data_IF_633888982545
#
_entry.id   IF_633888982545
#
_cell.length_a   1.000
_cell.length_b   1.000
_cell.length_c   1.000
_cell.angle_alpha   90.00
_cell.angle_beta   90.00
_cell.angle_gamma   90.00
#
_symmetry.space_group_name_H-M   'P 1'
#
loop_
_entity.id
_entity.type
_entity.pdbx_description
1 polymer ?
#
# COMPACT_ATOMS: atom_id res chain seq x y z
N UNK A 1 -61.03 9.47 -3.89
CA UNK A 1 -60.20 8.54 -4.59
C UNK A 1 -59.33 9.51 -5.06
N UNK A 2 -58.52 9.60 -4.52
CA UNK A 2 -56.79 10.58 -4.65
C UNK A 2 -56.05 9.58 -4.96
N UNK A 3 -55.91 9.35 -6.49
CA UNK A 3 -54.44 9.27 -6.48
C UNK A 3 -53.33 9.92 -6.85
N UNK A 4 -52.30 9.83 -5.68
CA UNK A 4 -50.96 10.27 -5.60
C UNK A 4 -49.87 9.66 -6.18
N UNK A 5 -49.64 10.12 -7.03
CA UNK A 5 -47.94 9.94 -8.42
C UNK A 5 -47.27 9.56 -7.34
N UNK A 6 -46.63 8.70 -7.72
CA UNK A 6 -45.27 8.60 -7.34
C UNK A 6 -44.34 8.94 -8.28
N UNK A 7 -43.48 9.69 -7.65
CA UNK A 7 -42.56 10.33 -8.25
C UNK A 7 -41.51 9.37 -8.12
N UNK A 8 -40.96 8.60 -9.18
CA UNK A 8 -39.92 7.78 -9.50
C UNK A 8 -38.69 8.56 -9.26
N UNK A 9 -38.16 8.32 -7.98
CA UNK A 9 -36.72 8.91 -8.26
C UNK A 9 -35.74 8.11 -8.58
N UNK A 10 -35.12 8.21 -9.64
CA UNK A 10 -33.80 7.48 -10.45
C UNK A 10 -33.12 7.80 -9.73
N UNK A 11 -32.64 6.88 -9.06
CA UNK A 11 -31.17 7.19 -8.34
C UNK A 11 -30.01 6.76 -9.34
N UNK A 12 -29.93 8.25 -9.94
CA UNK A 12 -28.35 7.53 -10.91
C UNK A 12 -27.61 7.12 -10.02
N UNK A 13 -26.98 5.79 -10.22
CA UNK A 13 -25.86 5.79 -9.40
C UNK A 13 -24.51 5.94 -9.90
N UNK A 14 -23.61 6.94 -9.53
CA UNK A 14 -22.73 7.93 -10.04
C UNK A 14 -21.73 6.67 -10.47
N UNK A 15 -21.91 6.80 -11.54
CA UNK A 15 -20.93 6.24 -12.80
C UNK A 15 -19.35 6.53 -12.71
N UNK A 16 -18.65 5.57 -12.26
CA UNK A 16 -17.25 5.20 -12.27
C UNK A 16 -16.75 6.10 -12.68
N UNK A 17 -16.55 7.41 -12.17
CA UNK A 17 -15.77 8.56 -12.83
C UNK A 17 -13.91 8.01 -11.88
N UNK A 18 -13.49 7.59 -12.91
CA UNK A 18 -11.96 7.14 -12.71
C UNK A 18 -11.12 7.40 -11.46
N UNK A 19 -11.27 6.66 -10.79
CA UNK A 19 -10.62 6.65 -9.35
C UNK A 19 -9.09 6.77 -9.76
N UNK A 20 -8.50 7.32 -9.61
CA UNK A 20 -6.99 7.57 -9.81
C UNK A 20 -6.14 6.56 -8.99
N UNK A 21 -5.33 6.09 -10.21
CA UNK A 21 -4.86 4.55 -9.83
C UNK A 21 -3.88 4.39 -8.46
N UNK A 22 -3.94 3.86 -7.67
CA UNK A 22 -3.53 3.97 -5.90
C UNK A 22 -2.25 4.11 -6.19
N UNK A 23 -1.46 5.26 -5.43
CA UNK A 23 -0.19 5.10 -5.37
C UNK A 23 0.01 5.30 -3.95
N UNK A 24 1.59 4.95 -3.87
CA UNK A 24 2.31 4.46 -3.11
C UNK A 24 3.05 5.35 -2.28
N UNK A 25 1.67 6.34 -1.61
CA UNK A 25 2.20 7.83 -1.62
C UNK A 25 3.47 7.93 -0.51
N UNK A 26 4.28 8.73 -0.24
CA UNK A 26 5.67 9.06 0.82
C UNK A 26 4.97 10.65 0.72
N UNK A 27 5.59 11.16 2.10
CA UNK A 27 5.47 12.40 2.07
C UNK A 27 7.02 13.31 1.67
N UNK A 28 6.70 14.34 1.16
CA UNK A 28 8.05 15.43 0.76
C UNK A 28 7.80 16.56 1.97
N UNK A 29 8.78 16.83 2.19
CA UNK A 29 9.13 17.90 3.53
C UNK A 29 9.78 19.26 2.84
N UNK A 30 9.55 20.64 3.24
CA UNK A 30 10.74 21.49 3.23
C UNK A 30 12.14 21.66 3.11
N UNK A 31 12.71 20.53 4.30
CA UNK A 31 13.61 20.25 4.35
C UNK A 31 14.74 19.23 3.19
N UNK A 32 13.71 18.75 2.34
CA UNK A 32 14.03 17.99 1.40
C UNK A 32 14.02 16.56 1.76
N UNK A 33 13.83 16.11 3.14
CA UNK A 33 13.67 14.84 3.67
C UNK A 33 11.87 13.90 3.13
N UNK A 34 11.97 12.77 2.98
CA UNK A 34 11.01 12.20 2.47
C UNK A 34 10.29 11.23 3.56
N UNK A 35 9.35 10.71 3.83
CA UNK A 35 8.91 9.93 4.65
C UNK A 35 7.73 8.91 4.62
N UNK A 36 7.53 7.38 4.86
CA UNK A 36 6.85 6.85 4.75
C UNK A 36 6.51 5.92 5.79
N UNK A 37 5.38 5.64 6.16
CA UNK A 37 4.24 6.23 5.66
C UNK A 37 4.26 8.03 5.39
N UNK A 38 3.06 8.87 4.66
CA UNK A 38 3.23 10.00 4.74
C UNK A 38 2.66 10.73 6.41
N UNK A 39 3.13 11.89 6.98
CA UNK A 39 2.62 12.37 8.16
C UNK A 39 2.96 14.06 7.63
N UNK A 40 1.92 14.98 8.14
CA UNK A 40 1.79 16.19 8.18
C UNK A 40 3.04 16.38 8.70
N UNK A 41 3.54 16.38 9.26
CA UNK A 41 4.93 17.13 9.93
C UNK A 41 6.17 16.02 9.91
N UNK A 42 7.05 16.86 9.60
CA UNK A 42 8.29 15.67 8.93
C UNK A 42 9.44 15.60 10.17
N UNK A 43 10.36 14.47 10.60
CA UNK A 43 10.98 14.32 11.16
C UNK A 43 11.54 14.87 12.24
N UNK A 44 12.12 16.36 11.67
CA UNK A 44 12.68 17.45 12.16
C UNK A 44 12.14 18.26 12.48
N UNK A 45 10.46 18.20 12.48
CA UNK A 45 9.66 19.39 12.51
C UNK A 45 9.14 20.50 10.99
N UNK A 46 9.98 19.81 10.06
CA UNK A 46 9.76 20.39 8.99
C UNK A 46 7.88 19.78 8.00
N UNK A 47 7.61 21.07 7.33
CA UNK A 47 6.02 21.31 7.12
C UNK A 47 6.38 20.76 5.64
N UNK A 48 5.23 19.60 5.45
CA UNK A 48 4.94 19.03 4.08
C UNK A 48 4.78 19.28 3.10
N UNK A 49 5.49 19.28 2.07
CA UNK A 49 5.31 20.35 1.18
C UNK A 49 4.73 19.38 -0.46
N UNK A 50 4.71 18.25 -0.53
CA UNK A 50 4.28 17.15 -1.42
C UNK A 50 3.92 16.13 -1.11
N UNK A 51 4.26 15.28 -1.94
CA UNK A 51 3.75 13.54 -2.20
C UNK A 51 4.83 13.14 -3.21
N UNK A 52 5.39 12.02 -3.06
CA UNK A 52 5.81 11.34 -3.99
C UNK A 52 5.32 9.67 -4.28
N UNK A 53 5.31 9.09 -5.10
CA UNK A 53 4.63 7.90 -5.53
C UNK A 53 5.90 6.95 -5.20
N UNK A 54 6.14 6.03 -4.54
CA UNK A 54 6.99 5.17 -4.18
C UNK A 54 7.11 4.53 -5.21
N UNK A 55 6.25 4.01 -6.13
CA UNK A 55 5.96 2.95 -7.31
C UNK A 55 6.69 3.53 -8.31
N UNK A 56 7.23 4.97 -8.58
CA UNK A 56 8.16 5.29 -9.48
C UNK A 56 9.75 5.26 -9.00
N UNK A 57 9.87 4.29 -8.01
CA UNK A 57 11.14 4.27 -7.23
C UNK A 57 11.21 2.45 -7.33
N UNK A 58 12.72 2.12 -7.30
CA UNK A 58 13.00 0.90 -7.25
C UNK A 58 13.44 0.42 -5.37
N UNK A 59 13.06 -0.59 -5.18
CA UNK A 59 13.64 -0.89 -3.89
C UNK A 59 14.28 -2.59 -3.87
N UNK A 60 14.72 -2.25 -2.50
CA UNK A 60 15.76 -3.63 -2.15
C UNK A 60 15.37 -4.01 -0.86
N UNK A 61 15.23 -5.38 -0.81
CA UNK A 61 15.31 -5.76 0.63
C UNK A 61 16.38 -5.94 1.14
N UNK A 62 15.75 -5.09 2.47
CA UNK A 62 16.74 -5.17 3.75
C UNK A 62 16.46 -5.79 4.78
N UNK A 63 15.38 -6.81 4.91
CA UNK A 63 15.05 -7.59 5.93
C UNK A 63 13.67 -8.51 5.35
N UNK A 64 14.05 -9.92 5.40
CA UNK A 64 12.26 -10.28 5.76
C UNK A 64 12.34 -11.72 6.75
N UNK A 65 10.86 -12.34 7.11
CA UNK A 65 10.44 -12.95 7.63
C UNK A 65 9.41 -13.61 7.10
N UNK A 66 8.97 -14.98 7.37
CA UNK A 66 7.94 -15.73 7.14
C UNK A 66 7.11 -16.05 8.56
N UNK A 67 5.91 -15.46 8.02
CA UNK A 67 5.08 -16.15 9.20
C UNK A 67 4.14 -17.46 8.85
N UNK A 68 4.46 -18.32 9.59
CA UNK A 68 3.80 -19.73 8.93
C UNK A 68 2.42 -19.68 9.89
N UNK A 69 2.04 -19.06 11.24
CA UNK A 69 0.77 -19.11 12.11
C UNK A 69 0.56 -17.45 11.80
N UNK A 70 -0.31 -17.10 10.81
CA UNK A 70 -1.01 -15.64 10.90
C UNK A 70 -2.19 -15.71 11.17
N UNK A 71 -2.30 -14.50 12.07
CA UNK A 71 -3.24 -13.86 12.27
C UNK A 71 -4.76 -14.56 11.07
N UNK A 72 -6.19 -14.48 11.97
CA UNK A 72 -6.89 -14.51 10.98
C UNK A 72 -7.14 -13.10 9.93
N UNK A 73 -7.62 -13.84 8.65
CA UNK A 73 -7.65 -13.40 7.63
C UNK A 73 -6.25 -13.08 6.43
N UNK A 74 -5.53 -13.37 6.88
CA UNK A 74 -3.98 -13.34 6.48
C UNK A 74 -3.47 -14.89 6.04
N UNK A 75 -3.15 -15.08 4.55
CA UNK A 75 -3.02 -16.30 3.81
C UNK A 75 -1.65 -16.32 4.80
N UNK A 76 -1.63 -17.93 5.19
CA UNK A 76 -0.26 -18.61 5.54
C UNK A 76 0.50 -19.31 4.36
N UNK A 77 1.65 -19.63 4.13
CA UNK A 77 2.68 -18.77 4.68
C UNK A 77 2.22 -17.20 4.33
N UNK A 78 3.23 -16.05 4.86
CA UNK A 78 2.95 -14.85 5.09
C UNK A 78 4.41 -14.57 4.70
N UNK A 79 4.83 -14.20 3.44
CA UNK A 79 6.35 -13.62 3.56
C UNK A 79 6.25 -12.05 3.81
N UNK A 80 6.57 -11.43 5.04
CA UNK A 80 6.96 -9.99 5.12
C UNK A 80 8.40 -9.32 5.39
N UNK A 81 8.66 -8.44 4.39
CA UNK A 81 9.87 -7.85 4.07
C UNK A 81 9.83 -6.03 4.15
N UNK A 82 11.00 -5.92 4.91
CA UNK A 82 11.16 -4.46 4.70
C UNK A 82 12.30 -4.14 3.76
N UNK A 83 11.47 -2.97 2.69
CA UNK A 83 12.71 -2.65 1.81
C UNK A 83 12.87 -1.00 1.91
N UNK A 84 14.06 -0.96 1.32
CA UNK A 84 14.46 0.39 1.44
C UNK A 84 14.46 1.04 -0.40
N UNK A 85 13.91 2.17 -0.90
CA UNK A 85 13.66 2.80 -2.15
C UNK A 85 15.03 3.76 -2.30
N UNK A 86 15.06 3.39 -3.49
CA UNK A 86 16.36 4.21 -4.00
C UNK A 86 15.86 5.81 -4.77
N UNK A 87 16.06 6.55 -3.91
CA UNK A 87 15.39 7.79 -4.27
C UNK A 87 16.40 9.11 -5.28
N UNK A 88 17.13 7.96 -6.00
CA UNK A 88 18.44 8.91 -6.84
C UNK A 88 19.70 9.52 -5.72
N UNK A 89 20.20 9.78 -6.43
CA UNK A 89 22.01 10.23 -6.16
C UNK A 89 21.70 11.35 -5.52
N UNK A 90 20.98 12.39 -6.04
CA UNK A 90 20.72 14.15 -5.66
C UNK A 90 19.80 14.04 -4.37
N UNK A 91 19.09 12.83 -3.81
CA UNK A 91 18.51 12.64 -2.24
C UNK A 91 19.42 12.40 -0.98
N UNK A 92 19.77 13.43 -0.31
CA UNK A 92 20.86 13.47 0.76
C UNK A 92 19.90 13.29 2.12
N UNK A 93 18.64 12.96 1.67
CA UNK A 93 17.53 12.65 3.05
C UNK A 93 18.17 11.21 3.63
N UNK A 94 17.18 10.89 5.02
CA UNK A 94 17.09 9.99 5.88
C UNK A 94 16.42 8.43 4.29
N UNK A 95 17.51 7.27 4.93
CA UNK A 95 16.57 6.04 4.39
C UNK A 95 15.34 6.02 3.94
N UNK A 96 14.57 6.14 2.73
CA UNK A 96 12.56 5.79 3.05
C UNK A 96 12.53 4.52 2.61
N UNK A 97 12.05 4.04 4.08
CA UNK A 97 12.05 2.21 4.11
C UNK A 97 9.93 1.74 4.35
N UNK A 98 9.45 0.60 3.92
CA UNK A 98 8.48 0.41 3.65
C UNK A 98 8.83 -1.15 4.19
N UNK A 99 7.75 -1.31 5.33
CA UNK A 99 7.02 -2.89 5.49
C UNK A 99 5.46 -3.57 4.61
N UNK A 100 5.58 -4.58 4.47
CA UNK A 100 4.85 -4.76 3.48
C UNK A 100 4.67 -6.28 2.75
N UNK A 101 3.73 -6.82 2.69
CA UNK A 101 3.90 -8.73 2.27
C UNK A 101 4.72 -8.38 0.96
N UNK A 102 5.32 -10.22 0.57
CA UNK A 102 5.88 -9.85 -0.26
C UNK A 102 4.76 -10.61 -1.40
N UNK A 103 4.21 -10.32 -2.73
CA UNK A 103 3.21 -11.23 -3.74
C UNK A 103 3.33 -12.37 -3.60
N UNK A 104 2.69 -12.80 -4.16
CA UNK A 104 2.23 -14.88 -4.14
C UNK A 104 2.80 -14.52 -6.08
N UNK A 105 3.11 -15.96 -6.50
CA UNK A 105 3.51 -15.66 -8.21
C UNK A 105 2.04 -16.29 -8.37
N UNK A 106 1.51 -16.35 -9.88
CA UNK A 106 0.21 -15.91 -10.44
C UNK A 106 -0.59 -17.63 -10.16
N UNK A 107 0.51 -18.75 -9.64
CA UNK A 107 -0.04 -20.12 -8.88
C UNK A 107 0.01 -19.86 -7.44
N UNK A 108 -0.11 -18.98 -7.01
CA UNK A 108 -0.25 -18.63 -5.23
C UNK A 108 1.40 -18.84 -4.58
N UNK A 109 2.03 -19.24 -4.79
CA UNK A 109 3.11 -19.44 -4.52
C UNK A 109 4.44 -18.60 -3.57
N UNK A 110 4.56 -18.91 -2.35
CA UNK A 110 5.22 -17.45 -2.41
C UNK A 110 6.93 -17.27 -3.26
N UNK A 111 7.10 -16.26 -3.43
CA UNK A 111 8.07 -16.02 -3.77
C UNK A 111 9.62 -16.79 -2.83
N UNK A 112 10.64 -16.77 -2.97
CA UNK A 112 11.88 -17.11 -2.71
C UNK A 112 12.52 -15.48 -2.39
N UNK A 113 12.96 -14.93 -1.61
CA UNK A 113 13.26 -13.85 -1.60
C UNK A 113 14.74 -13.69 -0.46
N UNK A 114 15.97 -12.84 -0.59
CA UNK A 114 16.99 -12.73 0.02
C UNK A 114 17.02 -11.31 0.37
N UNK A 115 17.92 -10.83 1.18
CA UNK A 115 18.26 -9.94 1.01
C UNK A 115 19.18 -8.93 0.15
N UNK A 116 18.89 -7.93 -0.56
CA UNK A 116 19.06 -7.32 -1.86
C UNK A 116 18.75 -7.64 -2.57
N UNK A 117 17.35 -8.41 -3.29
CA UNK A 117 16.71 -8.45 -4.43
C UNK A 117 16.02 -7.00 -4.41
N UNK A 118 15.91 -6.84 -5.64
CA UNK A 118 14.90 -5.75 -6.43
C UNK A 118 13.54 -6.01 -5.86
N UNK A 119 12.95 -5.29 -5.86
CA UNK A 119 11.30 -5.33 -5.36
C UNK A 119 10.81 -3.97 -5.97
N UNK A 120 9.31 -4.14 -6.63
CA UNK A 120 8.38 -3.07 -6.65
C UNK A 120 7.01 -2.89 -5.66
N UNK A 121 6.50 -1.90 -5.63
CA UNK A 121 5.42 -2.29 -4.94
C UNK A 121 4.47 -2.39 -5.85
N UNK A 122 3.54 -3.51 -6.02
CA UNK A 122 2.48 -3.90 -6.42
C UNK A 122 1.72 -4.19 -5.98
N UNK A 123 -0.04 -3.04 -6.36
CA UNK A 123 -1.30 -3.07 -5.50
C UNK A 123 -1.96 -4.29 -5.63
N UNK A 124 -2.51 -4.60 -4.88
CA UNK A 124 -3.57 -5.64 -4.35
C UNK A 124 -4.90 -5.09 -3.96
N UNK A 125 -5.94 -5.45 -4.42
CA UNK A 125 -7.44 -5.32 -4.13
C UNK A 125 -7.67 -5.62 -2.40
N UNK A 126 -6.76 -6.98 -1.84
CA UNK A 126 -7.09 -7.11 -1.06
C UNK A 126 -6.05 -8.25 0.35
N UNK A 127 -5.33 -7.32 0.69
CA UNK A 127 -4.60 -7.66 1.49
C UNK A 127 -4.44 -8.88 2.58
N UNK A 128 -5.78 -8.49 3.01
CA UNK A 128 -6.33 -9.70 4.28
C UNK A 128 -7.83 -9.36 3.57
N UNK A 129 -8.86 -10.97 3.95
CA UNK A 129 -10.20 -11.41 4.20
C UNK A 129 -10.94 -10.40 5.16
N UNK A 130 -11.72 -9.36 4.73
CA UNK A 130 -13.17 -8.52 5.56
C UNK A 130 -13.40 -9.66 6.01
N UNK A 131 -14.17 -9.33 7.33
CA UNK A 131 -14.65 -10.14 8.55
C UNK A 131 -13.91 -11.58 8.94
N UNK A 132 -12.79 -11.52 8.55
CA UNK A 132 -12.02 -12.87 9.02
C UNK A 132 -11.71 -12.88 10.20
N UNK A 133 -11.58 -11.01 10.89
CA UNK A 133 -10.77 -10.48 11.57
C UNK A 133 -12.15 -10.03 12.68
N UNK A 134 -11.32 -9.21 13.83
CA UNK A 134 -12.24 -8.58 14.74
C UNK A 134 -12.77 -7.72 14.50
N UNK A 135 -12.03 -7.17 13.82
CA UNK A 135 -12.67 -5.34 12.62
C UNK A 135 -13.96 -5.49 12.00
N UNK A 136 -14.67 -4.79 11.82
CA UNK A 136 -16.08 -4.14 11.79
C UNK A 136 -15.49 -4.74 9.87
N UNK A 137 -16.27 -5.05 8.95
CA UNK A 137 -15.60 -4.56 7.63
C UNK A 137 -15.59 -3.03 7.23
N UNK A 138 -16.93 -3.02 7.07
CA UNK A 138 -16.48 -1.04 6.80
C UNK A 138 -15.68 -0.10 7.47
N UNK A 139 -15.06 -0.53 8.50
CA UNK A 139 -14.69 0.29 9.21
C UNK A 139 -13.26 0.87 8.70
N UNK A 140 -12.56 0.53 7.40
CA UNK A 140 -11.60 0.26 7.07
C UNK A 140 -11.34 0.15 5.05
N UNK A 141 -10.75 0.59 4.83
CA UNK A 141 -10.36 -0.33 3.50
C UNK A 141 -9.35 -1.35 3.69
N UNK A 142 -9.25 -2.52 2.79
CA UNK A 142 -8.59 -3.72 2.46
C UNK A 142 -7.63 -4.13 1.77
N UNK A 143 -7.39 -2.94 0.73
CA UNK A 143 -6.53 -3.21 -0.66
C UNK A 143 -4.97 -2.45 0.21
N UNK A 144 -3.99 -1.94 -0.43
CA UNK A 144 -2.90 -1.76 -0.92
C UNK A 144 -2.14 -2.37 -1.00
N UNK A 145 -0.43 -2.14 -0.76
CA UNK A 145 1.05 -2.68 -1.59
C UNK A 145 1.42 -3.24 -0.76
N UNK A 146 1.56 -4.47 -1.83
CA UNK A 146 2.50 -5.76 -1.66
C UNK A 146 3.84 -5.51 -2.28
N UNK A 147 4.96 -6.57 -2.11
CA UNK A 147 6.29 -6.38 -3.09
C UNK A 147 6.40 -7.22 -3.84
N UNK A 148 6.54 -7.14 -5.01
CA UNK A 148 6.62 -8.32 -6.09
C UNK A 148 8.39 -8.30 -6.06
N UNK A 149 9.07 -9.20 -6.01
CA UNK A 149 10.69 -9.10 -6.82
C UNK A 149 10.76 -9.03 -8.20
N UNK A 150 11.36 -7.87 -9.06
CA UNK A 150 11.63 -7.95 -10.12
C UNK A 150 13.26 -8.29 -10.45
N UNK A 151 12.65 -9.80 -11.62
CA UNK A 151 14.40 -9.91 -11.95
C UNK A 151 14.29 -9.78 -13.26
#
# INVERSE_FOLDING_TARGET
MSDTNADDDTHEEPTDEARDEPTFEAAEYADGSVSYPPHPVGPNGAERVGSVDLREHEARVVTWTTSMATPPGVRAPNTLAIVEFEMGEEYDGPPVRALGQVAADPDGNAFDVVIGDHVEPVYADELREPGAGIREPASQAWDGFRFRPVE
#
